data_IF_995452901253
#
_entry.id   IF_995452901253
#
_cell.length_a   1.000
_cell.length_b   1.000
_cell.length_c   1.000
_cell.angle_alpha   90.00
_cell.angle_beta   90.00
_cell.angle_gamma   90.00
#
_symmetry.space_group_name_H-M   'P 1'
#
loop_
_entity.id
_entity.type
_entity.pdbx_description
1 polymer ?
#
# COMPACT_ATOMS: atom_id res chain seq x y z
N UNK A 1 -9.88 19.95 -7.34
CA UNK A 1 -9.15 18.61 -6.37
C UNK A 1 -8.03 17.89 -7.02
N UNK A 2 -7.01 18.11 -5.99
CA UNK A 2 -5.64 16.72 -6.23
C UNK A 2 -6.37 15.22 -6.12
N UNK A 3 -6.38 15.02 -6.96
CA UNK A 3 -6.79 13.09 -7.12
C UNK A 3 -5.20 12.22 -7.29
N UNK A 4 -4.25 12.93 -7.65
CA UNK A 4 -3.04 12.58 -7.58
C UNK A 4 -3.17 11.86 -5.94
N UNK A 5 -2.01 10.53 -5.79
CA UNK A 5 -1.27 10.90 -4.01
C UNK A 5 -0.21 11.48 -4.18
N UNK A 6 -0.57 12.18 -2.49
CA UNK A 6 0.44 12.59 -1.93
C UNK A 6 1.49 12.22 -1.47
N UNK A 7 2.77 12.46 -1.35
CA UNK A 7 3.79 11.86 -0.76
C UNK A 7 4.45 12.26 0.04
N UNK A 8 4.59 11.83 1.46
CA UNK A 8 5.10 12.48 2.37
C UNK A 8 6.41 11.08 3.36
N UNK A 9 7.27 11.94 2.86
CA UNK A 9 8.33 11.33 3.09
C UNK A 9 9.29 11.83 4.37
N UNK A 10 9.99 10.45 4.86
CA UNK A 10 11.04 10.50 6.26
C UNK A 10 9.99 10.22 7.36
N UNK A 11 9.37 10.35 6.99
CA UNK A 11 8.26 9.71 8.21
C UNK A 11 8.85 8.84 9.12
N UNK A 12 8.92 9.70 10.71
CA UNK A 12 9.74 9.26 11.81
C UNK A 12 9.05 9.46 13.07
N UNK A 13 7.73 9.29 13.40
CA UNK A 13 7.45 9.28 14.87
C UNK A 13 7.92 9.61 15.69
N UNK A 14 9.28 8.84 16.09
CA UNK A 14 10.67 9.08 17.30
C UNK A 14 10.96 10.47 17.48
N UNK A 15 10.69 11.18 16.05
CA UNK A 15 11.82 12.10 15.42
C UNK A 15 10.71 13.58 15.57
N UNK A 16 9.41 13.49 15.78
CA UNK A 16 8.84 14.37 15.49
C UNK A 16 8.55 14.77 16.88
N UNK A 17 7.96 16.17 16.79
CA UNK A 17 7.52 16.69 18.24
C UNK A 17 6.17 16.51 18.02
N UNK A 18 5.29 16.43 19.31
CA UNK A 18 4.18 15.80 19.65
C UNK A 18 3.00 16.18 19.02
N UNK A 19 3.08 17.81 18.98
CA UNK A 19 2.00 18.44 18.07
C UNK A 19 2.09 18.43 16.42
N UNK A 20 3.03 18.39 16.35
CA UNK A 20 3.89 17.95 14.58
C UNK A 20 2.55 16.58 14.16
N UNK A 21 3.23 15.71 15.13
CA UNK A 21 2.93 14.44 14.55
C UNK A 21 1.31 14.23 14.95
N UNK A 22 0.44 14.85 15.79
CA UNK A 22 -0.82 14.64 15.99
C UNK A 22 -1.74 15.55 14.80
N UNK A 23 -0.86 16.32 14.16
CA UNK A 23 -1.35 17.29 13.18
C UNK A 23 -1.06 16.00 11.88
N UNK A 24 -0.02 15.02 11.62
CA UNK A 24 0.42 14.67 10.95
C UNK A 24 -1.45 13.16 10.94
N UNK A 25 -0.70 12.44 12.07
CA UNK A 25 -1.88 11.76 12.37
C UNK A 25 -3.48 11.73 11.86
N UNK A 26 -3.57 13.29 12.41
CA UNK A 26 -4.98 13.51 12.37
C UNK A 26 -5.30 13.51 10.67
N UNK A 27 -3.88 14.33 9.70
CA UNK A 27 -4.38 14.41 8.40
C UNK A 27 -4.20 12.85 7.54
N UNK A 28 -3.89 12.39 7.97
CA UNK A 28 -3.97 10.43 7.99
C UNK A 28 -5.01 9.97 7.69
N UNK A 29 -5.83 10.36 8.63
CA UNK A 29 -7.71 9.92 9.18
C UNK A 29 -8.01 10.67 8.19
N UNK A 30 -7.88 11.46 8.10
CA UNK A 30 -9.01 12.85 7.51
C UNK A 30 -8.70 12.38 5.83
N UNK A 31 -7.49 12.12 5.32
CA UNK A 31 -7.53 11.89 3.66
C UNK A 31 -8.05 10.42 3.74
N UNK A 32 -8.05 9.52 4.31
CA UNK A 32 -8.46 7.98 4.39
C UNK A 32 -10.47 8.19 4.45
N UNK A 33 -10.68 8.99 5.75
CA UNK A 33 -12.32 9.45 5.42
C UNK A 33 -12.79 9.77 4.65
N UNK A 34 -11.83 11.10 3.37
CA UNK A 34 -12.12 11.75 2.33
C UNK A 34 -12.67 13.18 3.24
N UNK A 35 -12.34 13.32 4.47
CA UNK A 35 -12.95 14.29 5.04
C UNK A 35 -12.15 15.48 5.79
N UNK A 36 -12.67 16.63 6.17
CA UNK A 36 -11.97 18.17 5.51
C UNK A 36 -11.34 18.70 6.63
N UNK A 37 -10.60 19.39 6.63
CA UNK A 37 -10.04 20.28 7.47
C UNK A 37 -11.23 21.59 6.98
N UNK A 38 -12.08 21.53 8.11
CA UNK A 38 -13.10 22.94 8.74
C UNK A 38 -12.38 24.04 8.96
N UNK A 39 -12.04 25.39 8.02
CA UNK A 39 -11.83 26.39 8.08
C UNK A 39 -13.03 27.41 8.47
N UNK A 40 -13.43 28.05 9.79
CA UNK A 40 -14.13 29.00 9.60
C UNK A 40 -13.80 29.86 9.01
N UNK A 41 -14.92 30.85 8.34
CA UNK A 41 -14.44 31.94 7.89
C UNK A 41 -15.22 32.99 9.66
N UNK A 42 -14.87 34.44 8.95
CA UNK A 42 -14.85 35.74 9.89
C UNK A 42 -16.70 35.73 10.08
N UNK A 43 -17.35 35.09 9.25
CA UNK A 43 -19.12 35.31 9.50
C UNK A 43 -19.48 33.86 10.06
N UNK A 44 -18.55 33.56 10.85
CA UNK A 44 -19.07 32.04 11.57
C UNK A 44 -19.50 31.07 10.71
N UNK A 45 -18.95 30.66 9.27
CA UNK A 45 -19.36 29.65 8.24
C UNK A 45 -18.52 28.65 8.63
N UNK A 46 -18.52 27.53 8.13
CA UNK A 46 -17.03 26.61 7.64
C UNK A 46 -17.08 26.37 6.53
N UNK A 47 -15.88 26.39 6.07
CA UNK A 47 -15.42 25.66 4.35
C UNK A 47 -14.98 24.30 4.32
N UNK A 48 -15.43 23.41 4.30
CA UNK A 48 -15.31 22.30 3.80
C UNK A 48 -14.41 21.80 2.66
N UNK A 49 -13.31 21.45 3.19
CA UNK A 49 -12.52 20.85 1.73
C UNK A 49 -12.36 19.70 1.55
N UNK A 50 -12.29 18.74 0.26
CA UNK A 50 -12.72 17.31 0.77
C UNK A 50 -11.23 17.11 0.10
N UNK A 51 -10.67 16.28 0.81
CA UNK A 51 -9.30 15.05 1.20
C UNK A 51 -9.63 14.36 0.50
N UNK A 52 -9.53 14.34 -1.27
CA UNK A 52 -9.48 13.11 -2.13
C UNK A 52 -8.67 12.47 -2.53
N UNK A 53 -6.84 13.22 -2.34
CA UNK A 53 -5.85 12.59 -2.67
C UNK A 53 -5.55 11.09 -1.64
N UNK A 54 -5.12 10.06 -2.01
CA UNK A 54 -4.39 9.49 -1.08
C UNK A 54 -3.10 9.60 -0.84
N UNK A 55 -2.56 8.99 0.63
CA UNK A 55 -1.25 9.35 0.84
C UNK A 55 -0.75 8.60 0.60
N UNK A 56 0.83 8.24 0.70
CA UNK A 56 2.01 7.78 0.32
C UNK A 56 2.78 8.13 0.95
N UNK A 57 2.98 7.29 2.39
CA UNK A 57 3.74 7.61 3.39
C UNK A 57 5.09 6.81 3.09
N UNK A 58 6.23 7.42 3.18
CA UNK A 58 7.70 6.38 3.37
C UNK A 58 8.33 6.76 4.63
N UNK A 59 9.03 5.73 5.38
CA UNK A 59 9.87 6.21 6.39
C UNK A 59 10.39 4.97 7.11
N UNK A 60 10.89 5.19 8.12
CA UNK A 60 11.62 4.12 8.84
C UNK A 60 11.06 3.66 9.92
N UNK A 61 9.46 4.16 10.50
CA UNK A 61 8.62 3.53 11.78
C UNK A 61 7.45 3.85 11.19
N UNK A 62 6.44 3.01 11.35
CA UNK A 62 5.33 2.93 11.16
C UNK A 62 4.00 3.95 12.03
N UNK A 63 3.19 4.15 12.18
CA UNK A 63 2.36 4.61 13.36
C UNK A 63 1.83 3.60 14.22
N UNK A 64 2.09 3.95 15.93
CA UNK A 64 1.90 3.24 16.71
C UNK A 64 -0.28 3.25 16.91
N UNK A 65 -0.23 3.98 16.38
CA UNK A 65 -2.10 4.18 16.38
C UNK A 65 -2.83 3.03 15.47
N UNK A 66 -3.43 2.51 16.38
CA UNK A 66 -4.18 1.08 15.89
C UNK A 66 -5.48 1.87 14.71
N UNK A 67 -5.95 3.03 14.93
CA UNK A 67 -7.19 3.57 14.02
C UNK A 67 -6.30 4.21 12.69
N UNK A 68 -5.08 4.31 12.74
CA UNK A 68 -4.10 4.81 11.59
C UNK A 68 -3.70 3.39 10.97
N UNK A 69 -3.06 2.45 11.97
CA UNK A 69 -3.12 0.66 11.30
C UNK A 69 -4.18 0.40 10.15
N UNK A 70 -5.12 0.40 10.72
CA UNK A 70 -6.20 0.09 9.88
C UNK A 70 -6.98 0.65 8.98
N UNK A 71 -6.09 2.01 8.80
CA UNK A 71 -6.46 2.57 7.36
C UNK A 71 -5.50 2.67 6.36
N UNK A 72 -4.39 1.76 6.70
CA UNK A 72 -3.35 1.89 5.89
C UNK A 72 -3.28 0.27 5.28
N UNK A 73 -2.12 0.55 4.05
CA UNK A 73 -1.22 -0.25 3.97
C UNK A 73 0.19 -0.64 4.31
N UNK A 74 0.70 -1.24 4.55
CA UNK A 74 2.08 -1.12 4.69
C UNK A 74 2.68 -2.19 3.98
N UNK A 75 4.13 -1.25 3.46
CA UNK A 75 4.99 -2.22 2.71
C UNK A 75 6.30 -2.63 3.45
N UNK A 76 6.87 -3.47 3.77
CA UNK A 76 8.10 -3.41 4.64
C UNK A 76 9.16 -4.13 3.93
N UNK A 77 10.13 -2.99 4.22
CA UNK A 77 11.41 -3.38 3.30
C UNK A 77 12.21 -3.69 4.26
N UNK A 78 13.10 -4.66 4.09
CA UNK A 78 13.81 -5.29 4.51
C UNK A 78 15.15 -4.66 3.98
N UNK A 79 16.50 -4.31 4.81
CA UNK A 79 17.68 -4.08 4.66
C UNK A 79 18.14 -5.20 3.97
N UNK A 80 18.05 -6.45 4.68
CA UNK A 80 19.00 -7.44 4.47
C UNK A 80 18.36 -8.36 3.27
N UNK A 81 17.35 -7.86 2.50
CA UNK A 81 17.26 -8.58 1.45
C UNK A 81 17.38 -7.62 0.39
N UNK A 82 17.75 -6.61 0.32
CA UNK A 82 19.11 -5.55 -0.13
C UNK A 82 20.42 -6.87 -0.51
N UNK A 83 20.51 -7.05 -2.12
CA UNK A 83 21.47 -7.37 -2.46
C UNK A 83 22.30 -5.76 -2.90
N UNK A 84 23.68 -5.51 -2.68
CA UNK A 84 23.56 -4.31 -2.79
C UNK A 84 24.22 -3.63 -3.86
N UNK A 85 25.02 -4.38 -4.54
CA UNK A 85 25.47 -3.94 -6.17
C UNK A 85 24.41 -4.40 -6.90
N UNK A 86 23.42 -5.24 -6.94
CA UNK A 86 22.23 -5.44 -8.13
C UNK A 86 21.05 -4.54 -7.73
N UNK A 87 20.97 -4.43 -6.64
CA UNK A 87 20.00 -2.99 -6.31
C UNK A 87 20.73 -1.52 -6.85
N UNK A 88 21.83 -1.65 -6.56
CA UNK A 88 22.30 0.20 -7.15
C UNK A 88 22.33 0.27 -8.73
N UNK A 89 22.42 -0.84 -9.19
CA UNK A 89 22.71 -1.33 -10.31
C UNK A 89 21.02 -0.96 -11.19
N UNK A 90 20.20 -1.89 -10.83
CA UNK A 90 18.68 -1.70 -10.66
C UNK A 90 18.14 -0.10 -10.48
N UNK A 91 18.40 0.27 -9.75
CA UNK A 91 18.04 1.73 -9.04
C UNK A 91 18.43 2.82 -10.55
N UNK A 92 19.96 2.82 -10.00
CA UNK A 92 20.45 3.51 -11.59
C UNK A 92 20.13 3.54 -12.80
N UNK A 93 19.32 2.22 -13.23
CA UNK A 93 18.49 1.63 -14.60
C UNK A 93 17.25 2.59 -14.18
N UNK A 94 16.56 2.68 -13.03
CA UNK A 94 15.15 2.67 -13.16
C UNK A 94 15.08 4.69 -13.06
N UNK A 95 16.26 4.92 -12.27
CA UNK A 95 16.18 6.23 -12.22
C UNK A 95 16.83 7.06 -13.80
N UNK A 96 17.43 6.80 -14.50
CA UNK A 96 17.72 6.77 -15.56
C UNK A 96 16.17 6.85 -16.77
N UNK A 97 15.46 5.99 -16.05
CA UNK A 97 14.04 5.96 -17.09
C UNK A 97 13.33 6.84 -16.62
N UNK A 98 13.12 7.84 -15.76
CA UNK A 98 12.41 8.61 -15.24
C UNK A 98 11.09 9.29 -16.29
N UNK A 99 11.50 9.77 -17.63
CA UNK A 99 10.73 9.92 -18.50
C UNK A 99 9.42 8.85 -18.89
N UNK A 100 10.38 7.25 -18.83
CA UNK A 100 9.21 6.48 -19.24
C UNK A 100 8.22 6.41 -18.32
N UNK A 101 8.41 6.12 -16.96
CA UNK A 101 7.98 5.92 -15.73
C UNK A 101 6.65 7.06 -16.05
N UNK A 102 6.90 8.15 -16.19
CA UNK A 102 5.95 9.44 -16.13
C UNK A 102 5.00 8.79 -17.40
N UNK A 103 5.74 8.67 -18.72
CA UNK A 103 4.53 7.52 -19.52
C UNK A 103 3.52 6.93 -19.25
N UNK A 104 4.35 5.63 -18.07
CA UNK A 104 3.65 4.87 -17.39
C UNK A 104 2.54 4.98 -17.11
N UNK A 105 2.59 6.02 -15.99
CA UNK A 105 1.72 6.76 -15.40
C UNK A 105 0.52 7.43 -15.90
N UNK A 106 1.17 8.09 -17.00
CA UNK A 106 0.24 8.79 -17.79
C UNK A 106 -1.04 7.61 -18.17
N UNK A 107 -0.30 6.53 -18.62
CA UNK A 107 -1.20 5.15 -19.67
C UNK A 107 -1.70 4.54 -18.17
N UNK A 108 -1.41 4.61 -16.86
CA UNK A 108 -2.04 4.23 -15.73
C UNK A 108 -3.63 5.17 -15.73
N UNK A 109 -3.01 6.92 -15.91
CA UNK A 109 -4.25 7.54 -15.39
C UNK A 109 -4.91 7.36 -16.37
N UNK A 110 -4.90 7.30 -17.73
CA UNK A 110 -5.53 7.51 -19.41
C UNK A 110 -6.38 5.64 -18.70
N UNK A 111 -6.03 4.48 -18.65
CA UNK A 111 -6.67 3.68 -18.13
C UNK A 111 -7.79 3.48 -17.26
N UNK A 112 -7.18 4.14 -15.93
CA UNK A 112 -8.41 4.84 -14.69
C UNK A 112 -9.43 5.47 -15.06
N UNK A 113 -9.21 6.53 -16.45
CA UNK A 113 -10.29 7.18 -16.34
C UNK A 113 -11.00 6.98 -17.51
N UNK A 114 -11.10 5.94 -18.38
CA UNK A 114 -11.19 5.45 -19.59
C UNK A 114 -11.99 3.62 -18.64
N UNK A 115 -11.91 3.58 -17.60
CA UNK A 115 -12.17 2.43 -17.14
C UNK A 115 -14.16 2.77 -16.42
N UNK A 116 -14.99 1.93 -17.06
CA UNK A 116 -15.87 2.18 -16.34
C UNK A 116 -16.60 1.88 -14.88
N UNK A 117 -17.00 2.46 -13.99
CA UNK A 117 -17.32 2.48 -12.98
C UNK A 117 -17.78 1.26 -12.25
N UNK A 118 -18.37 0.75 -12.72
CA UNK A 118 -18.63 -1.00 -12.99
C UNK A 118 -18.36 -2.18 -12.76
N UNK A 119 -16.79 -1.52 -13.19
CA UNK A 119 -15.79 -2.72 -13.85
C UNK A 119 -14.88 -2.71 -12.45
N UNK A 120 -14.50 -1.65 -11.96
CA UNK A 120 -13.75 -1.22 -10.63
C UNK A 120 -14.51 -1.78 -9.31
N UNK A 121 -15.70 -1.38 -9.56
CA UNK A 121 -16.72 -1.61 -8.65
C UNK A 121 -16.92 -3.33 -8.86
N UNK A 122 -17.05 -4.09 -9.61
CA UNK A 122 -16.85 -5.55 -9.73
C UNK A 122 -15.09 -5.77 -9.45
N UNK A 123 -14.72 -5.47 -9.95
CA UNK A 123 -12.96 -5.56 -9.11
C UNK A 123 -13.26 -5.85 -7.78
N UNK A 124 -13.20 -4.37 -7.45
CA UNK A 124 -13.27 -4.71 -5.58
C UNK A 124 -13.83 -5.38 -5.09
N UNK A 125 -15.04 -5.85 -5.27
CA UNK A 125 -16.33 -6.99 -4.93
C UNK A 125 -15.80 -8.18 -5.17
N UNK A 126 -15.10 -8.66 -6.10
CA UNK A 126 -14.02 -9.78 -6.37
C UNK A 126 -12.58 -9.86 -5.81
N UNK A 127 -12.48 -8.25 -5.23
CA UNK A 127 -11.01 -8.59 -4.39
C UNK A 127 -11.60 -8.54 -3.12
N UNK A 128 -12.20 -8.07 -2.61
CA UNK A 128 -13.14 -8.71 -0.86
C UNK A 128 -13.53 -10.23 -0.85
N UNK A 129 -14.01 -10.76 -1.74
CA UNK A 129 -13.91 -12.21 -1.45
C UNK A 129 -12.94 -13.49 -1.57
N UNK A 130 -11.57 -12.51 -1.61
CA UNK A 130 -10.62 -13.12 -2.20
C UNK A 130 -9.61 -13.02 -0.68
N UNK A 131 -10.44 -12.33 0.33
CA UNK A 131 -9.67 -12.00 1.87
C UNK A 131 -10.47 -12.74 2.37
N UNK A 132 -10.02 -13.29 3.86
CA UNK A 132 -10.50 -13.83 5.13
C UNK A 132 -11.83 -13.27 5.95
N UNK A 133 -12.84 -13.71 6.12
CA UNK A 133 -13.51 -13.05 7.04
C UNK A 133 -13.60 -12.46 7.75
N UNK A 134 -12.29 -13.13 8.73
CA UNK A 134 -11.68 -12.93 10.18
C UNK A 134 -10.73 -11.65 10.43
N UNK A 135 -10.25 -11.01 9.13
CA UNK A 135 -9.56 -9.90 8.95
C UNK A 135 -10.89 -8.34 8.64
N UNK A 136 -10.18 -7.68 9.79
CA UNK A 136 -11.10 -6.26 9.63
C UNK A 136 -11.85 -5.72 8.66
N UNK A 137 -12.85 -5.45 8.62
CA UNK A 137 -13.51 -4.95 7.48
C UNK A 137 -13.02 -3.97 6.69
N UNK A 138 -11.97 -2.82 7.37
CA UNK A 138 -11.23 -1.71 6.84
C UNK A 138 -10.11 -2.46 6.24
N UNK A 139 -9.63 -3.09 6.49
CA UNK A 139 -8.24 -3.98 6.15
C UNK A 139 -8.79 -4.94 4.59
N UNK A 140 -9.98 -5.50 4.99
CA UNK A 140 -9.92 -5.85 3.62
C UNK A 140 -10.87 -5.08 2.43
N UNK A 141 -11.10 -4.03 2.62
CA UNK A 141 -11.13 -3.09 2.03
C UNK A 141 -10.21 -2.71 1.38
N UNK A 142 -9.11 -2.37 2.23
CA UNK A 142 -8.19 -1.64 1.56
C UNK A 142 -7.45 -2.87 0.68
N UNK A 143 -6.97 -3.72 0.96
CA UNK A 143 -6.55 -4.68 0.73
C UNK A 143 -7.39 -4.97 -0.93
N UNK A 144 -8.72 -4.81 -0.90
CA UNK A 144 -9.47 -5.03 -2.66
C UNK A 144 -9.21 -3.70 -3.34
N UNK A 145 -9.18 -2.68 -2.92
CA UNK A 145 -8.70 -1.60 -3.64
C UNK A 145 -7.20 -1.47 -4.21
N UNK A 146 -6.52 -2.43 -3.82
CA UNK A 146 -4.99 -2.53 -4.38
C UNK A 146 -5.13 -3.60 -5.51
N UNK A 147 -6.23 -4.76 -5.23
CA UNK A 147 -6.58 -5.76 -6.31
C UNK A 147 -7.22 -5.12 -7.62
N UNK A 148 -7.97 -3.79 -7.57
CA UNK A 148 -8.49 -3.54 -8.57
C UNK A 148 -7.27 -2.63 -9.07
N UNK A 149 -6.42 -1.83 -8.08
CA UNK A 149 -5.41 -1.37 -9.01
C UNK A 149 -4.25 -2.48 -9.81
N UNK A 150 -4.25 -3.66 -9.33
CA UNK A 150 -3.43 -4.74 -9.75
C UNK A 150 -4.34 -5.07 -10.82
N UNK A 151 -5.99 -5.26 -11.11
CA UNK A 151 -6.37 -5.02 -12.62
C UNK A 151 -6.35 -4.21 -13.38
N UNK A 152 -6.44 -2.76 -13.22
CA UNK A 152 -6.12 -1.57 -14.03
C UNK A 152 -4.85 -2.04 -14.45
N UNK A 153 -3.77 -2.46 -13.82
CA UNK A 153 -2.29 -2.16 -14.60
C UNK A 153 -2.51 -3.69 -15.31
N UNK A 154 -3.11 -4.81 -15.12
CA UNK A 154 -3.19 -5.78 -16.30
C UNK A 154 -4.56 -5.08 -17.14
N UNK A 155 -5.35 -4.43 -17.04
CA UNK A 155 -5.66 -3.76 -18.70
C UNK A 155 -4.64 -3.21 -19.01
N UNK A 156 -3.51 -2.24 -18.62
CA UNK A 156 -2.60 -1.38 -19.29
C UNK A 156 -1.72 -2.02 -20.36
N UNK A 157 -1.51 -3.75 -19.74
CA UNK A 157 -0.41 -4.84 -20.32
C UNK A 157 -1.16 -5.18 -21.51
N UNK A 158 -2.68 -5.61 -21.36
CA UNK A 158 -3.53 -5.85 -22.05
C UNK A 158 -3.50 -5.67 -23.54
N UNK A 159 -3.96 -3.78 -23.35
CA UNK A 159 -4.05 -2.86 -23.91
C UNK A 159 -2.93 -2.38 -24.81
N UNK A 160 -1.65 -2.63 -24.43
CA UNK A 160 -0.19 -2.73 -25.11
C UNK A 160 -0.04 -4.16 -25.89
N UNK A 161 -0.86 -5.36 -25.77
CA UNK A 161 -0.67 -6.24 -25.90
C UNK A 161 0.38 -7.67 -25.71
N UNK A 162 0.70 -6.78 -24.20
CA UNK A 162 1.34 -8.06 -23.33
C UNK A 162 0.53 -8.58 -22.36
N UNK A 163 0.70 -9.37 -22.09
CA UNK A 163 0.60 -10.71 -20.68
C UNK A 163 1.29 -10.21 -19.23
N UNK A 164 0.73 -10.59 -18.72
CA UNK A 164 1.31 -10.29 -17.16
C UNK A 164 2.55 -10.54 -17.06
N UNK A 165 2.69 -11.97 -17.33
CA UNK A 165 3.79 -12.58 -17.05
C UNK A 165 5.20 -11.76 -17.96
N UNK A 166 4.91 -11.37 -19.46
CA UNK A 166 5.67 -10.40 -19.98
C UNK A 166 6.56 -9.34 -19.54
N UNK A 167 5.32 -8.54 -18.43
CA UNK A 167 5.97 -7.49 -17.83
C UNK A 167 6.15 -7.65 -16.40
N UNK A 168 5.86 -8.61 -15.60
CA UNK A 168 5.90 -8.88 -14.14
C UNK A 168 6.51 -10.34 -13.92
N UNK A 169 7.62 -10.60 -13.07
CA UNK A 169 8.22 -11.82 -12.46
C UNK A 169 7.38 -12.51 -11.67
N UNK A 170 6.45 -11.41 -10.93
CA UNK A 170 5.51 -12.08 -10.08
C UNK A 170 4.01 -12.35 -10.48
N UNK A 171 3.82 -13.30 -10.18
CA UNK A 171 2.08 -13.58 -10.67
C UNK A 171 1.29 -12.48 -9.79
N UNK A 172 0.02 -12.44 -10.70
CA UNK A 172 -0.93 -11.62 -9.61
C UNK A 172 -1.69 -11.89 -8.57
N UNK A 173 -1.17 -13.57 -8.72
CA UNK A 173 -1.76 -14.46 -7.36
C UNK A 173 -1.01 -13.97 -6.04
N UNK A 174 0.45 -14.10 -6.55
CA UNK A 174 1.10 -13.97 -5.40
C UNK A 174 1.56 -12.27 -5.02
N UNK A 175 0.50 -11.56 -6.21
CA UNK A 175 0.61 -10.25 -5.42
C UNK A 175 -0.48 -10.12 -4.82
N UNK A 176 -1.56 -10.69 -4.91
CA UNK A 176 -2.63 -10.58 -3.73
C UNK A 176 -1.98 -11.57 -2.15
N UNK A 177 -1.44 -12.63 -2.35
CA UNK A 177 -0.65 -13.11 -1.36
C UNK A 177 0.31 -12.19 -0.50
N UNK A 178 0.96 -11.48 -1.15
CA UNK A 178 1.87 -10.62 -0.27
C UNK A 178 1.25 -9.63 0.18
N UNK A 179 0.71 -8.99 -0.15
CA UNK A 179 -0.70 -7.67 0.27
C UNK A 179 -1.38 -8.61 1.47
N UNK A 180 -2.09 -9.78 1.33
CA UNK A 180 -2.21 -10.66 2.55
C UNK A 180 -1.42 -10.80 4.02
N UNK A 181 -0.40 -10.92 3.42
CA UNK A 181 0.48 -11.44 4.16
C UNK A 181 0.88 -10.06 5.40
N UNK A 182 1.72 -8.87 4.24
CA UNK A 182 1.75 -8.09 4.98
C UNK A 182 0.50 -7.47 5.94
N UNK A 183 -0.52 -7.39 5.34
CA UNK A 183 -1.69 -6.98 6.12
C UNK A 183 -1.63 -7.55 7.56
N UNK A 184 -1.83 -9.12 7.86
CA UNK A 184 -1.60 -10.05 8.83
C UNK A 184 -0.43 -9.85 10.03
N UNK A 185 0.18 -9.50 9.14
CA UNK A 185 1.89 -8.93 9.65
C UNK A 185 2.08 -7.67 10.80
N UNK A 186 1.42 -6.90 9.84
CA UNK A 186 0.74 -5.37 10.51
C UNK A 186 -0.10 -5.69 11.54
N UNK A 187 -1.21 -6.44 11.37
CA UNK A 187 -2.45 -6.28 12.48
C UNK A 187 -1.43 -7.42 14.37
N UNK A 188 -0.75 -8.03 13.76
CA UNK A 188 0.00 -8.68 14.70
C UNK A 188 1.28 -8.36 15.67
N UNK A 189 1.87 -7.48 15.07
CA UNK A 189 2.41 -5.97 15.22
C UNK A 189 2.03 -5.02 16.48
N UNK A 190 0.75 -4.99 15.73
CA UNK A 190 0.11 -4.30 17.17
C UNK A 190 -0.57 -4.43 18.04
N UNK A 191 -0.62 -5.79 17.98
CA UNK A 191 -1.84 -6.71 19.05
C UNK A 191 -1.16 -7.19 20.17
N UNK A 192 0.49 -7.59 20.95
CA UNK A 192 1.67 -7.36 21.51
C UNK A 192 3.30 -6.83 21.26
N UNK A 193 2.72 -5.66 21.89
CA UNK A 193 4.18 -5.27 22.47
C UNK A 193 5.68 -6.25 22.91
N UNK A 194 4.87 -7.03 23.18
CA UNK A 194 5.73 -7.81 24.36
C UNK A 194 6.33 -9.31 23.72
N UNK A 195 5.80 -9.41 22.40
CA UNK A 195 6.53 -10.57 21.56
C UNK A 195 7.46 -10.37 20.52
N UNK A 196 8.74 -10.94 21.19
CA UNK A 196 9.85 -10.94 20.47
C UNK A 196 9.45 -10.84 19.01
N UNK A 197 10.47 -10.03 18.39
CA UNK A 197 10.55 -10.67 16.54
C UNK A 197 10.67 -11.85 15.97
N UNK A 198 11.32 -12.71 16.97
CA UNK A 198 11.24 -13.63 16.47
C UNK A 198 10.17 -14.86 16.54
N UNK A 199 9.51 -14.72 17.60
CA UNK A 199 8.26 -15.28 18.44
C UNK A 199 7.06 -15.14 17.42
N UNK A 200 7.58 -13.75 16.90
CA UNK A 200 6.27 -13.39 15.89
C UNK A 200 6.19 -13.81 14.61
N UNK A 201 7.73 -14.09 14.36
CA UNK A 201 8.11 -14.51 12.72
C UNK A 201 7.35 -15.99 12.49
N UNK A 202 7.78 -16.91 13.68
CA UNK A 202 7.71 -18.18 13.99
C UNK A 202 5.87 -18.42 13.98
N UNK A 203 4.98 -17.31 14.79
CA UNK A 203 3.88 -17.57 14.59
C UNK A 203 3.33 -17.50 13.62
N UNK A 204 4.08 -16.38 12.60
CA UNK A 204 3.61 -15.60 11.05
C UNK A 204 3.71 -17.58 10.52
N UNK A 205 4.97 -17.93 10.21
CA UNK A 205 5.29 -18.80 9.37
C UNK A 205 4.15 -20.19 9.61
N UNK A 206 4.08 -20.32 11.14
CA UNK A 206 2.91 -21.16 11.57
C UNK A 206 1.53 -21.19 11.23
N UNK A 207 1.32 -19.82 11.32
CA UNK A 207 0.01 -19.62 10.40
C UNK A 207 -0.23 -19.63 9.17
N UNK A 208 0.84 -19.55 8.68
CA UNK A 208 0.87 -19.17 6.72
C UNK A 208 1.21 -20.91 6.29
N UNK A 209 1.60 -21.80 6.92
CA UNK A 209 2.25 -23.46 6.64
C UNK A 209 2.95 -23.23 6.03
N UNK A 210 3.52 -22.10 5.90
CA UNK A 210 5.15 -21.94 5.73
C UNK A 210 5.84 -22.83 5.66
N UNK A 211 5.61 -24.36 6.01
CA UNK A 211 7.40 -24.92 5.99
C UNK A 211 7.92 -24.93 4.78
N UNK A 212 9.34 -25.19 5.45
CA UNK A 212 10.70 -25.61 4.80
C UNK A 212 11.15 -25.33 3.24
N UNK A 213 10.17 -26.08 2.31
CA UNK A 213 9.90 -26.23 1.18
C UNK A 213 9.74 -24.69 0.46
N UNK A 214 9.42 -23.61 0.71
CA UNK A 214 9.37 -22.34 -0.50
C UNK A 214 10.25 -21.58 0.29
N UNK A 215 11.14 -21.81 0.88
CA UNK A 215 12.40 -20.86 1.31
C UNK A 215 13.32 -20.97 0.10
N UNK A 216 13.70 -22.18 -0.08
CA UNK A 216 14.54 -22.78 -1.09
C UNK A 216 14.45 -22.03 -2.69
N UNK A 217 12.88 -21.52 -3.03
CA UNK A 217 13.14 -20.63 -3.98
C UNK A 217 13.19 -19.08 -4.12
N UNK A 218 13.25 -18.96 -2.99
CA UNK A 218 13.82 -16.83 -2.85
C UNK A 218 15.17 -16.93 -2.61
N UNK A 219 15.86 -18.02 -2.28
CA UNK A 219 17.58 -18.49 -2.41
C UNK A 219 18.22 -18.56 -3.85
N UNK A 220 17.00 -18.94 -4.81
CA UNK A 220 17.40 -18.95 -6.26
C UNK A 220 16.75 -17.99 -6.93
N UNK A 221 16.07 -16.76 -6.61
CA UNK A 221 15.60 -15.37 -7.14
C UNK A 221 17.01 -14.76 -6.94
#
# INVERSE_FOLDING_TARGET
SNLLPQPLDEFKPSKIDRLTLNVLLNHMRNAYDGTDGERGRADQTSVKYPLTSPLVVAGEESPAEASIRERSIELLFSKKDLKPEAHRASFAKLAAMQDTLASFGRSLLGAALNTAAADVESWYKAGIAQFEPELPSRIRNNLACCVAGLRLVECVCQRSKWGWADVFTISFDNCVRYLTFGAKEFLLDGGDANKGIIEQTLEIMARMGLYQNEWTIMENL
#
